data_IF_329487615194
#
_entry.id   IF_329487615194
#
_cell.length_a   1.000
_cell.length_b   1.000
_cell.length_c   1.000
_cell.angle_alpha   90.00
_cell.angle_beta   90.00
_cell.angle_gamma   90.00
#
_symmetry.space_group_name_H-M   'P 1'
#
loop_
_entity.id
_entity.type
_entity.pdbx_description
1 polymer ?
#
# COMPACT_ATOMS: atom_id res chain seq x y z
N UNK A 1 23.71 -10.62 34.98
CA UNK A 1 22.49 -11.62 34.44
C UNK A 1 22.34 -11.11 33.31
N UNK A 2 22.61 -12.02 32.45
CA UNK A 2 22.21 -12.09 30.93
C UNK A 2 20.66 -12.65 30.95
N UNK A 3 19.94 -11.99 30.96
CA UNK A 3 18.43 -12.69 30.13
C UNK A 3 18.64 -12.89 29.49
N UNK A 4 19.09 -14.51 28.57
CA UNK A 4 18.90 -14.83 27.50
C UNK A 4 17.24 -14.66 27.22
N UNK A 5 17.11 -13.58 26.28
CA UNK A 5 16.00 -13.74 25.28
C UNK A 5 15.75 -15.04 24.82
N UNK A 6 14.82 -15.85 24.94
CA UNK A 6 14.39 -17.17 24.46
C UNK A 6 13.86 -16.67 22.62
N UNK A 7 14.49 -16.71 22.04
CA UNK A 7 14.19 -16.90 20.71
C UNK A 7 12.21 -17.15 20.38
N UNK A 8 12.10 -15.73 19.88
CA UNK A 8 10.35 -15.65 19.44
C UNK A 8 10.43 -17.01 18.71
N UNK A 9 8.81 -17.48 19.35
CA UNK A 9 8.57 -18.84 18.39
C UNK A 9 8.33 -18.69 16.86
N UNK A 10 8.96 -19.47 16.04
CA UNK A 10 8.29 -19.49 14.41
C UNK A 10 7.08 -19.44 14.27
N UNK A 11 6.63 -18.48 14.05
CA UNK A 11 5.01 -18.52 13.45
C UNK A 11 4.79 -18.00 12.36
N UNK A 12 3.96 -19.30 11.62
CA UNK A 12 3.70 -19.05 10.38
C UNK A 12 1.60 -18.64 10.37
N UNK A 13 1.74 -17.93 9.56
CA UNK A 13 0.09 -17.82 8.79
C UNK A 13 -0.18 -18.96 7.81
N UNK A 14 -1.15 -19.70 8.36
CA UNK A 14 -1.49 -20.31 7.10
C UNK A 14 -3.21 -19.97 6.84
N UNK A 15 -3.70 -19.88 5.28
CA UNK A 15 -4.93 -19.65 5.04
C UNK A 15 -4.88 -20.08 3.70
N UNK A 16 -6.35 -20.37 3.39
CA UNK A 16 -7.30 -20.72 2.20
C UNK A 16 -8.03 -19.79 1.66
N UNK A 17 -8.53 -19.31 0.66
CA UNK A 17 -9.73 -18.65 0.36
C UNK A 17 -9.67 -18.80 -1.54
N UNK A 18 -11.24 -18.51 -1.95
CA UNK A 18 -10.84 -18.47 -3.22
C UNK A 18 -10.41 -17.31 -3.48
N UNK A 19 -9.34 -17.35 -4.50
CA UNK A 19 -8.75 -16.29 -5.26
C UNK A 19 -9.63 -15.07 -6.11
N UNK A 20 -9.34 -14.07 -5.16
CA UNK A 20 -10.49 -12.72 -5.28
C UNK A 20 -10.27 -12.09 -6.62
N UNK A 21 -8.80 -12.18 -7.08
CA UNK A 21 -8.50 -10.74 -8.41
C UNK A 21 -8.53 -12.60 -9.60
N UNK A 22 -7.76 -13.40 -9.34
CA UNK A 22 -7.46 -14.24 -10.37
C UNK A 22 -8.57 -15.81 -10.77
N UNK A 23 -8.22 -16.13 -12.05
CA UNK A 23 -9.92 -16.77 -12.66
C UNK A 23 -8.92 -17.54 -13.80
N UNK A 24 -9.36 -18.97 -14.07
CA UNK A 24 -9.74 -19.33 -15.53
C UNK A 24 -9.77 -19.09 -16.34
N UNK A 25 -10.06 -18.90 -17.60
CA UNK A 25 -10.72 -18.89 -18.99
C UNK A 25 -10.10 -19.56 -19.94
N UNK A 26 -11.21 -20.98 -20.35
CA UNK A 26 -10.69 -21.52 -21.50
C UNK A 26 -9.36 -21.08 -22.82
N UNK A 27 -10.22 -19.56 -23.23
CA UNK A 27 -9.51 -19.19 -24.19
C UNK A 27 -8.01 -18.22 -23.90
N UNK A 28 -8.44 -17.77 -22.96
CA UNK A 28 -7.10 -16.76 -21.99
C UNK A 28 -6.16 -17.28 -21.20
N UNK A 29 -6.53 -18.18 -20.72
CA UNK A 29 -5.71 -18.92 -19.41
C UNK A 29 -5.94 -18.08 -18.32
N UNK A 30 -4.98 -17.82 -17.71
CA UNK A 30 -5.43 -17.28 -16.46
C UNK A 30 -5.51 -15.68 -16.77
N UNK A 31 -6.76 -15.33 -16.48
CA UNK A 31 -7.54 -13.79 -16.30
C UNK A 31 -7.50 -12.83 -14.76
N UNK A 32 -6.56 -12.13 -15.10
CA UNK A 32 -6.77 -10.87 -13.87
C UNK A 32 -8.03 -9.95 -13.83
N UNK A 33 -8.57 -10.08 -12.87
CA UNK A 33 -9.95 -9.43 -12.43
C UNK A 33 -9.68 -7.96 -12.06
N UNK A 34 -9.50 -6.43 -12.24
CA UNK A 34 -9.12 -5.43 -11.63
C UNK A 34 -9.75 -5.20 -10.57
N UNK A 35 -11.23 -5.45 -10.33
CA UNK A 35 -12.21 -5.07 -9.21
C UNK A 35 -12.78 -6.43 -9.24
N UNK A 36 -12.57 -6.62 -7.97
CA UNK A 36 -13.38 -8.28 -7.65
C UNK A 36 -14.77 -8.31 -8.24
N UNK A 37 -15.01 -9.27 -8.75
CA UNK A 37 -16.36 -9.50 -9.01
C UNK A 37 -16.97 -11.11 -8.51
N UNK A 38 -18.37 -11.14 -8.10
CA UNK A 38 -19.35 -12.47 -7.68
C UNK A 38 -18.61 -13.22 -8.50
N UNK A 39 -18.57 -14.88 -7.98
CA UNK A 39 -18.36 -15.88 -8.41
C UNK A 39 -19.19 -16.41 -10.00
N UNK A 40 -20.69 -16.21 -9.14
CA UNK A 40 -21.76 -16.28 -10.12
C UNK A 40 -21.54 -15.30 -11.13
N UNK A 41 -21.28 -14.30 -11.33
CA UNK A 41 -21.30 -12.93 -12.50
C UNK A 41 -19.94 -13.28 -13.20
N UNK A 42 -18.80 -13.29 -12.60
CA UNK A 42 -17.66 -14.07 -13.15
C UNK A 42 -18.20 -15.16 -14.17
N UNK A 43 -18.67 -16.13 -13.89
CA UNK A 43 -19.17 -17.40 -14.58
C UNK A 43 -19.46 -16.56 -15.63
N UNK A 44 -20.62 -15.71 -16.00
CA UNK A 44 -21.10 -15.04 -17.20
C UNK A 44 -19.77 -14.68 -18.47
N UNK A 45 -18.44 -14.45 -17.83
CA UNK A 45 -17.12 -14.15 -18.61
C UNK A 45 -16.82 -15.38 -18.75
N UNK A 46 -17.32 -16.65 -18.75
CA UNK A 46 -16.58 -17.71 -18.95
C UNK A 46 -15.34 -18.08 -17.29
N UNK A 47 -15.52 -17.43 -16.49
CA UNK A 47 -14.36 -17.42 -15.48
C UNK A 47 -14.49 -18.71 -14.49
N UNK A 48 -13.70 -19.39 -14.08
CA UNK A 48 -13.45 -20.55 -13.31
C UNK A 48 -12.66 -19.74 -12.47
N UNK A 49 -13.42 -20.17 -11.24
CA UNK A 49 -12.55 -19.53 -9.38
C UNK A 49 -11.37 -20.61 -9.43
N UNK A 50 -10.01 -20.07 -8.77
CA UNK A 50 -9.17 -20.77 -8.33
C UNK A 50 -9.01 -20.76 -6.82
N UNK A 51 -8.76 -22.17 -6.11
CA UNK A 51 -8.36 -21.97 -4.62
C UNK A 51 -6.94 -21.07 -4.66
N UNK A 52 -7.04 -20.11 -3.64
CA UNK A 52 -5.66 -19.88 -3.09
C UNK A 52 -5.48 -20.12 -1.77
N UNK A 53 -4.35 -20.70 -1.86
CA UNK A 53 -3.55 -21.30 -0.15
C UNK A 53 -2.16 -20.64 -0.25
N UNK A 54 -1.87 -20.00 0.90
CA UNK A 54 -0.96 -18.60 1.46
C UNK A 54 -0.30 -19.51 2.84
N UNK A 55 0.69 -18.95 2.61
CA UNK A 55 2.01 -19.43 4.11
C UNK A 55 2.11 -17.75 4.09
N UNK A 56 2.46 -17.14 5.45
CA UNK A 56 2.83 -16.10 5.93
C UNK A 56 3.72 -16.30 6.89
N UNK A 57 5.11 -15.64 7.18
CA UNK A 57 5.54 -15.56 8.54
C UNK A 57 4.87 -14.55 9.22
N UNK A 58 4.56 -14.76 10.63
CA UNK A 58 4.02 -13.80 11.39
C UNK A 58 5.05 -12.64 11.79
N UNK A 59 4.33 -11.43 11.17
CA UNK A 59 4.41 -10.02 11.22
C UNK A 59 5.71 -9.74 10.45
N UNK A 60 6.21 -10.11 9.39
CA UNK A 60 7.14 -9.83 7.94
C UNK A 60 6.29 -9.97 6.89
N UNK A 61 7.09 -9.48 6.45
CA UNK A 61 6.81 -9.32 4.34
C UNK A 61 7.17 -10.55 3.92
N UNK A 62 7.34 -11.81 4.08
CA UNK A 62 7.57 -12.96 3.88
C UNK A 62 6.74 -13.96 3.42
N UNK A 63 5.99 -14.48 2.36
CA UNK A 63 4.68 -15.08 1.76
C UNK A 63 5.20 -15.81 0.59
N UNK A 64 4.55 -17.08 0.70
CA UNK A 64 4.70 -17.88 -0.42
C UNK A 64 2.80 -18.05 -0.72
N UNK A 65 2.96 -18.13 -2.05
CA UNK A 65 1.40 -18.56 -2.14
C UNK A 65 1.58 -19.81 -4.02
N UNK A 66 0.38 -20.77 -3.54
CA UNK A 66 0.20 -21.57 -4.82
C UNK A 66 -1.33 -21.84 -4.72
N UNK A 67 -1.59 -22.06 -6.18
CA UNK A 67 -3.27 -22.44 -6.81
C UNK A 67 -3.11 -23.40 -6.98
N UNK A 68 -4.56 -23.52 -6.91
CA UNK A 68 -5.88 -24.93 -7.92
C UNK A 68 -6.77 -24.77 -8.16
N UNK A 69 -7.49 -25.32 -8.93
CA UNK A 69 -8.48 -24.97 -9.60
C UNK A 69 -9.97 -25.63 -8.62
N UNK A 70 -10.62 -24.97 -8.48
CA UNK A 70 -11.88 -25.79 -7.28
C UNK A 70 -12.69 -26.80 -7.08
N UNK A 71 -11.94 -27.18 -8.59
CA UNK A 71 -12.35 -29.22 -8.82
C UNK A 71 -11.86 -29.78 -8.06
N UNK A 72 -10.32 -29.31 -8.15
CA UNK A 72 -8.95 -30.22 -7.95
C UNK A 72 -8.57 -29.53 -6.37
N UNK A 73 -8.88 -29.49 -5.16
CA UNK A 73 -8.33 -28.83 -4.01
C UNK A 73 -7.57 -30.06 -4.10
N UNK A 74 -6.60 -29.33 -3.21
CA UNK A 74 -4.68 -30.15 -2.12
C UNK A 74 -5.05 -29.96 -1.07
N UNK A 75 -4.85 -31.65 -0.45
CA UNK A 75 -4.49 -31.93 1.07
C UNK A 75 -3.59 -30.63 1.60
N UNK A 76 -4.20 -30.05 3.01
CA UNK A 76 -3.41 -28.85 3.60
C UNK A 76 -1.78 -29.48 3.72
N UNK A 77 -2.07 -30.63 4.11
CA UNK A 77 -0.39 -31.25 4.59
C UNK A 77 0.31 -31.10 3.47
N UNK A 78 -0.14 -31.30 2.25
CA UNK A 78 0.87 -31.27 1.04
C UNK A 78 1.06 -30.45 0.64
N UNK A 79 0.34 -29.25 0.48
CA UNK A 79 0.33 -27.82 0.68
C UNK A 79 1.85 -27.25 1.60
N UNK A 80 1.50 -27.67 2.78
CA UNK A 80 2.36 -26.97 4.07
C UNK A 80 4.15 -27.78 3.38
N UNK A 81 3.78 -29.04 3.66
CA UNK A 81 5.24 -29.41 2.91
C UNK A 81 6.22 -29.50 1.97
N UNK A 82 5.20 -28.79 1.07
CA UNK A 82 6.05 -28.04 -0.18
C UNK A 82 6.00 -26.94 -0.29
N UNK A 83 5.78 -25.87 0.81
CA UNK A 83 6.00 -24.68 1.34
C UNK A 83 7.31 -24.65 2.19
N UNK A 84 7.12 -25.82 3.01
CA UNK A 84 8.63 -25.82 4.07
C UNK A 84 9.78 -26.53 3.37
N UNK A 85 9.25 -26.91 1.72
CA UNK A 85 10.32 -27.78 1.40
C UNK A 85 10.71 -26.88 0.60
N UNK A 86 10.29 -25.62 -0.56
CA UNK A 86 10.71 -25.17 -1.59
C UNK A 86 10.77 -23.84 -1.39
N UNK A 87 10.33 -23.35 -0.03
CA UNK A 87 9.85 -21.62 -0.38
C UNK A 87 11.22 -21.18 0.53
N UNK A 88 11.74 -20.51 -0.29
CA UNK A 88 13.51 -20.11 0.32
C UNK A 88 12.74 -18.69 1.61
N UNK A 89 13.53 -18.28 2.70
CA UNK A 89 12.86 -17.18 3.33
C UNK A 89 12.00 -17.89 4.17
N UNK A 90 11.24 -18.65 3.93
CA UNK A 90 10.13 -19.31 5.24
C UNK A 90 11.01 -19.90 6.10
N UNK A 91 12.29 -20.71 6.05
CA UNK A 91 12.99 -20.96 7.04
C UNK A 91 12.79 -22.39 7.76
N UNK A 92 11.46 -23.06 6.66
CA UNK A 92 11.16 -24.46 6.79
C UNK A 92 9.86 -24.73 7.73
N UNK A 93 10.09 -25.78 8.36
CA UNK A 93 8.85 -26.03 9.28
C UNK A 93 8.49 -25.07 10.68
N UNK A 94 7.73 -24.23 10.77
CA UNK A 94 7.49 -23.49 12.16
C UNK A 94 7.07 -24.25 13.36
N UNK A 95 7.21 -23.72 14.20
CA UNK A 95 7.36 -24.05 15.98
C UNK A 95 5.24 -23.75 15.94
N UNK A 96 4.74 -22.74 15.49
CA UNK A 96 3.52 -22.75 15.30
C UNK A 96 3.06 -22.30 14.11
N UNK A 97 1.99 -22.86 13.79
CA UNK A 97 1.29 -22.55 12.33
C UNK A 97 -0.42 -22.16 13.00
N UNK A 98 -0.47 -20.88 12.88
CA UNK A 98 -1.94 -19.82 13.09
C UNK A 98 -2.47 -20.19 12.08
N UNK A 99 -4.04 -20.91 11.92
CA UNK A 99 -5.71 -20.86 11.30
C UNK A 99 -6.26 -20.35 11.68
N UNK A 100 -7.55 -19.83 10.82
CA UNK A 100 -8.43 -19.19 11.48
C UNK A 100 -9.57 -21.12 11.46
N UNK A 101 -10.22 -20.08 12.74
CA UNK A 101 -11.54 -21.37 13.12
C UNK A 101 -12.24 -21.83 11.55
N UNK A 102 -12.37 -21.44 10.93
CA UNK A 102 -12.85 -21.98 9.41
C UNK A 102 -12.18 -23.45 9.06
N UNK A 103 -11.02 -22.81 9.16
CA UNK A 103 -9.76 -24.31 8.73
C UNK A 103 -9.68 -25.12 9.27
N UNK A 104 -9.81 -24.45 10.90
CA UNK A 104 -9.49 -26.15 12.03
C UNK A 104 -10.92 -26.31 11.65
N UNK A 105 -12.20 -25.87 11.58
CA UNK A 105 -13.23 -26.89 11.61
C UNK A 105 -13.34 -27.39 10.15
N UNK A 106 -12.96 -26.75 9.16
CA UNK A 106 -12.41 -27.87 7.86
C UNK A 106 -11.34 -28.87 7.78
N UNK A 107 -10.95 -29.05 8.55
CA UNK A 107 -9.75 -30.15 9.09
C UNK A 107 -9.81 -30.71 10.52
N UNK A 108 -10.30 -30.87 11.00
CA UNK A 108 -10.49 -31.03 12.28
C UNK A 108 -8.99 -31.96 13.05
N UNK A 109 -8.51 -32.96 12.20
CA UNK A 109 -7.32 -34.05 12.30
C UNK A 109 -5.86 -32.88 12.14
N UNK A 110 -5.85 -31.78 11.20
CA UNK A 110 -4.43 -31.19 11.44
C UNK A 110 -3.88 -30.62 12.83
N UNK A 111 -4.70 -30.38 13.25
CA UNK A 111 -3.65 -29.88 14.94
C UNK A 111 -3.05 -31.20 15.19
N UNK A 112 -3.66 -32.68 15.46
CA UNK A 112 -2.81 -33.75 15.46
C UNK A 112 -1.68 -34.23 14.55
N UNK A 113 -1.82 -34.16 13.38
CA UNK A 113 -1.10 -34.51 12.28
C UNK A 113 -0.32 -33.43 12.04
N UNK A 114 -0.29 -32.43 12.31
CA UNK A 114 1.08 -31.12 12.67
C UNK A 114 2.08 -31.72 14.06
N UNK A 115 1.12 -32.10 15.53
CA UNK A 115 1.57 -32.18 16.21
C UNK A 115 2.93 -33.36 16.22
N UNK A 116 2.64 -34.04 15.23
CA UNK A 116 3.32 -35.33 14.81
C UNK A 116 4.42 -35.22 14.22
N UNK A 117 4.61 -33.86 13.52
CA UNK A 117 6.06 -33.70 12.88
C UNK A 117 6.58 -32.98 14.13
N UNK A 118 5.89 -32.12 14.96
CA UNK A 118 6.41 -30.97 16.12
C UNK A 118 5.63 -29.91 15.55
N UNK A 119 4.94 -29.33 14.74
CA UNK A 119 4.02 -28.16 14.82
C UNK A 119 3.17 -27.80 15.61
N UNK A 120 2.91 -26.72 16.15
CA UNK A 120 1.84 -26.22 17.22
C UNK A 120 0.47 -26.00 16.26
N UNK A 121 -0.77 -26.33 16.45
CA UNK A 121 -1.65 -25.61 15.53
C UNK A 121 -2.27 -25.05 16.85
N UNK A 122 -2.54 -23.71 16.09
CA UNK A 122 -3.16 -22.47 17.04
C UNK A 122 -4.29 -21.97 15.97
N UNK A 123 -5.65 -21.89 16.74
CA UNK A 123 -6.52 -21.47 16.05
C UNK A 123 -6.22 -20.03 16.34
N UNK A 124 -6.19 -18.79 15.23
CA UNK A 124 -6.76 -17.26 16.11
C UNK A 124 -8.41 -17.11 16.67
N UNK A 125 -7.77 -16.63 17.52
CA UNK A 125 -9.04 -15.64 18.27
C UNK A 125 -9.29 -14.29 17.71
N UNK A 126 -11.05 -14.83 18.18
CA UNK A 126 -12.02 -13.78 17.49
C UNK A 126 -11.39 -12.15 17.44
N UNK A 127 -10.53 -11.54 18.10
CA UNK A 127 -9.52 -10.32 17.61
C UNK A 127 -8.99 -10.05 17.48
N UNK A 128 -8.25 -11.29 17.06
CA UNK A 128 -7.30 -11.36 16.26
C UNK A 128 -7.03 -10.44 14.72
N UNK A 129 -6.05 -9.90 14.47
CA UNK A 129 -6.11 -9.17 13.10
C UNK A 129 -5.54 -9.06 11.59
N UNK A 130 -4.02 -10.21 12.39
CA UNK A 130 -2.86 -10.52 11.91
C UNK A 130 -3.33 -11.48 10.38
N UNK A 131 -3.74 -12.45 11.00
CA UNK A 131 -4.45 -13.92 10.33
C UNK A 131 -4.98 -13.28 8.82
N UNK A 132 -5.80 -12.36 8.76
CA UNK A 132 -7.23 -12.04 7.84
C UNK A 132 -6.00 -10.71 7.55
N UNK A 133 -4.99 -10.23 7.99
CA UNK A 133 -4.47 -9.17 7.34
C UNK A 133 -3.74 -9.76 5.95
N UNK A 134 -2.89 -11.16 6.59
CA UNK A 134 -1.72 -11.32 5.85
C UNK A 134 -2.67 -12.01 4.60
N UNK A 135 -4.00 -12.96 5.00
CA UNK A 135 -5.05 -13.31 3.96
C UNK A 135 -5.55 -12.35 2.56
N UNK A 136 -5.55 -11.18 3.26
CA UNK A 136 -5.61 -9.92 2.35
C UNK A 136 -4.64 -9.42 1.35
N UNK A 137 -3.68 -9.66 2.22
CA UNK A 137 -2.03 -9.17 1.46
C UNK A 137 -1.42 -9.98 0.31
N UNK A 138 -2.57 -11.40 0.44
CA UNK A 138 -2.04 -12.43 -0.33
C UNK A 138 -2.76 -11.96 -1.78
N UNK A 139 -4.00 -11.97 -1.33
CA UNK A 139 -5.02 -11.52 -2.08
C UNK A 139 -4.63 -10.44 -3.15
N UNK A 140 -3.89 -9.12 -2.51
CA UNK A 140 -3.61 -8.09 -3.08
C UNK A 140 -2.36 -8.20 -4.08
N UNK A 141 -1.43 -8.99 -3.69
CA UNK A 141 -0.52 -9.22 -4.70
C UNK A 141 -0.65 -10.39 -5.24
N UNK A 142 -1.21 -11.24 -5.45
CA UNK A 142 -1.51 -12.55 -6.07
C UNK A 142 -2.18 -11.49 -7.88
N UNK A 143 -2.68 -10.61 -7.61
CA UNK A 143 -3.14 -9.88 -8.61
C UNK A 143 -1.68 -9.85 -9.64
N UNK A 144 -0.64 -9.74 -9.10
CA UNK A 144 0.43 -8.71 -9.73
C UNK A 144 1.33 -9.60 -10.28
N UNK A 145 1.48 -11.38 -10.03
CA UNK A 145 2.01 -11.57 -10.08
C UNK A 145 2.70 -11.64 -11.81
N UNK A 146 3.92 -11.59 -11.53
CA UNK A 146 4.56 -11.54 -12.71
C UNK A 146 4.39 -12.72 -13.98
N UNK A 147 3.98 -12.55 -15.34
CA UNK A 147 3.42 -14.03 -16.28
C UNK A 147 4.96 -13.60 -17.10
N UNK A 148 5.90 -14.82 -16.60
CA UNK A 148 7.40 -14.60 -17.57
C UNK A 148 6.95 -16.06 -18.35
N UNK A 149 6.62 -16.56 -18.17
CA UNK A 149 5.71 -17.59 -18.98
C UNK A 149 4.60 -17.51 -20.09
N UNK A 150 5.52 -17.88 -21.54
CA UNK A 150 4.24 -17.95 -22.73
C UNK A 150 3.72 -18.39 -22.72
N UNK A 151 2.13 -17.90 -22.62
CA UNK A 151 1.34 -19.10 -22.21
C UNK A 151 0.35 -19.49 -23.32
N UNK A 152 1.33 -20.60 -24.08
CA UNK A 152 0.83 -21.48 -24.91
C UNK A 152 0.30 -22.66 -25.00
N UNK A 153 0.18 -23.11 -23.19
CA UNK A 153 -0.31 -24.15 -22.64
C UNK A 153 -1.48 -23.27 -21.89
N UNK A 154 -3.06 -23.17 -22.76
CA UNK A 154 -4.28 -22.60 -21.80
C UNK A 154 -4.65 -23.78 -21.22
N UNK A 155 -4.44 -25.20 -21.31
CA UNK A 155 -5.26 -25.76 -20.70
C UNK A 155 -5.39 -25.38 -18.72
N UNK A 156 -6.25 -25.72 -18.24
CA UNK A 156 -6.33 -25.62 -17.27
C UNK A 156 -5.32 -26.15 -16.39
N UNK A 157 -4.92 -27.19 -16.62
CA UNK A 157 -3.83 -27.65 -16.09
C UNK A 157 -2.49 -26.86 -16.23
N UNK A 158 -2.18 -26.75 -17.41
CA UNK A 158 -1.11 -26.18 -17.91
C UNK A 158 -1.29 -24.75 -16.87
N UNK A 159 -2.03 -23.61 -17.27
CA UNK A 159 -2.48 -22.47 -16.76
C UNK A 159 -2.13 -22.17 -15.10
N UNK A 160 -2.36 -23.14 -14.42
CA UNK A 160 -2.21 -23.12 -13.02
C UNK A 160 -1.05 -23.88 -12.73
N UNK A 161 0.07 -24.39 -13.55
CA UNK A 161 0.89 -25.00 -12.82
C UNK A 161 2.05 -23.63 -13.16
N UNK A 162 1.61 -22.88 -14.39
CA UNK A 162 2.54 -22.02 -14.87
C UNK A 162 1.99 -20.34 -14.14
N UNK A 163 0.69 -20.46 -13.60
CA UNK A 163 0.47 -19.40 -12.39
C UNK A 163 0.99 -19.98 -11.52
N UNK A 164 1.53 -21.32 -10.74
CA UNK A 164 2.39 -21.47 -9.31
C UNK A 164 3.82 -21.42 -9.59
N UNK A 165 4.54 -21.89 -10.79
CA UNK A 165 5.97 -21.06 -11.08
C UNK A 165 5.93 -19.28 -11.12
N UNK A 166 5.26 -19.29 -11.71
CA UNK A 166 4.99 -16.99 -11.42
C UNK A 166 4.99 -16.85 -10.00
N UNK A 167 4.27 -17.78 -9.18
CA UNK A 167 3.99 -17.29 -8.03
C UNK A 167 5.25 -17.62 -7.07
N UNK A 168 5.99 -18.82 -7.13
CA UNK A 168 7.30 -19.30 -6.66
C UNK A 168 8.35 -18.17 -7.12
N UNK A 169 8.96 -17.95 -8.15
CA UNK A 169 9.61 -17.01 -9.22
C UNK A 169 9.41 -15.71 -8.21
N UNK A 170 8.14 -14.69 -8.22
CA UNK A 170 8.19 -13.85 -7.54
C UNK A 170 8.21 -14.18 -6.00
N UNK A 171 7.91 -14.84 -5.09
CA UNK A 171 8.45 -14.99 -4.06
C UNK A 171 10.10 -15.70 -3.53
N UNK A 172 10.47 -16.06 -4.95
CA UNK A 172 12.18 -16.39 -4.63
C UNK A 172 12.71 -14.92 -4.99
N UNK A 173 12.57 -14.18 -5.87
CA UNK A 173 12.85 -13.32 -6.39
C UNK A 173 13.26 -12.28 -5.61
N UNK A 174 11.84 -11.49 -4.65
CA UNK A 174 11.14 -10.91 -2.98
C UNK A 174 12.90 -11.45 -2.40
N UNK A 175 12.78 -12.56 -2.02
CA UNK A 175 13.41 -13.21 -0.74
C UNK A 175 15.28 -12.94 -1.19
N UNK A 176 15.36 -13.60 -2.14
CA UNK A 176 16.85 -13.22 -3.14
C UNK A 176 17.70 -12.40 -2.93
N UNK A 177 16.67 -11.44 -4.08
CA UNK A 177 17.32 -9.89 -4.41
C UNK A 177 17.23 -8.68 -3.77
N UNK A 178 17.15 -9.38 -2.17
CA UNK A 178 17.43 -8.20 -1.42
C UNK A 178 16.45 -7.25 -1.31
N UNK A 179 15.05 -7.46 -2.01
CA UNK A 179 14.13 -6.45 -2.18
C UNK A 179 12.80 -6.30 -1.12
N UNK A 180 13.17 -7.49 -0.31
CA UNK A 180 12.17 -7.47 0.85
C UNK A 180 12.97 -6.28 1.78
N UNK A 181 13.98 -5.69 1.91
CA UNK A 181 14.76 -4.64 2.30
C UNK A 181 14.55 -3.65 2.19
N UNK A 182 14.21 -3.51 0.68
CA UNK A 182 14.30 -1.79 -0.43
C UNK A 182 12.40 -1.59 0.18
N UNK A 183 11.65 -2.07 0.29
CA UNK A 183 10.19 -1.74 0.74
C UNK A 183 9.74 -1.37 2.34
N UNK A 184 10.65 -1.61 2.82
CA UNK A 184 10.77 -1.86 4.39
C UNK A 184 11.44 -0.10 4.99
N UNK A 185 10.60 0.90 5.31
CA UNK A 185 11.15 1.88 5.99
C UNK A 185 11.29 1.67 7.41
N UNK A 186 11.12 0.96 8.09
CA UNK A 186 11.66 0.33 9.93
C UNK A 186 12.75 -0.23 9.77
N UNK A 187 13.76 0.50 10.82
CA UNK A 187 14.90 -0.67 10.97
C UNK A 187 14.41 -1.78 11.71
N UNK A 188 13.62 -1.51 12.45
CA UNK A 188 13.04 -2.40 13.39
C UNK A 188 12.17 -4.06 12.70
N UNK A 189 11.47 -3.07 11.73
CA UNK A 189 11.33 -4.49 10.50
C UNK A 189 12.15 -5.03 9.46
N UNK A 190 13.35 -4.36 9.40
CA UNK A 190 14.48 -5.21 8.62
C UNK A 190 15.37 -5.79 9.43
N UNK A 191 15.65 -5.59 10.33
CA UNK A 191 16.55 -6.31 11.85
C UNK A 191 15.77 -7.19 11.82
N UNK A 192 14.20 -7.76 12.19
CA UNK A 192 13.60 -8.86 12.21
C UNK A 192 13.36 -9.78 11.08
N UNK A 193 13.49 -9.32 10.33
CA UNK A 193 13.67 -10.12 8.75
C UNK A 193 14.95 -10.42 8.27
N UNK A 194 16.10 -9.73 8.93
CA UNK A 194 17.42 -9.88 9.13
C UNK A 194 17.44 -11.24 9.66
N UNK A 195 17.03 -11.09 11.06
CA UNK A 195 17.04 -11.84 12.22
C UNK A 195 16.07 -13.32 11.67
N UNK A 196 15.09 -13.65 11.24
CA UNK A 196 14.12 -14.14 10.37
C UNK A 196 15.32 -15.00 9.84
N UNK A 197 15.80 -14.66 8.67
CA UNK A 197 16.86 -15.04 7.33
C UNK A 197 18.00 -15.51 8.25
N UNK A 198 18.27 -15.52 8.84
CA UNK A 198 19.74 -15.76 9.98
C UNK A 198 19.32 -17.21 10.22
N UNK A 199 17.96 -17.45 10.45
CA UNK A 199 17.31 -18.91 11.51
C UNK A 199 17.64 -19.86 10.35
N UNK A 200 18.35 -21.48 10.61
CA UNK A 200 18.37 -22.63 10.39
C UNK A 200 17.05 -23.10 9.34
N UNK A 201 17.43 -23.43 8.85
CA UNK A 201 16.04 -24.04 7.69
C UNK A 201 15.82 -25.19 8.40
N UNK A 202 14.24 -25.42 8.69
CA UNK A 202 13.72 -26.50 9.56
C UNK A 202 13.28 -27.82 8.14
N UNK A 203 13.93 -28.09 7.43
CA UNK A 203 13.36 -29.03 6.07
C UNK A 203 12.37 -30.49 6.70
N UNK A 204 10.76 -30.39 6.72
CA UNK A 204 10.46 -31.39 6.66
C UNK A 204 10.63 -32.91 6.44
N UNK A 205 10.30 -33.83 7.18
CA UNK A 205 10.29 -34.98 6.90
C UNK A 205 8.98 -35.50 6.09
N UNK A 206 9.32 -35.82 4.62
CA UNK A 206 8.18 -36.32 3.35
C UNK A 206 7.59 -37.24 4.06
N UNK A 207 5.98 -37.37 4.29
CA UNK A 207 5.02 -38.38 5.09
C UNK A 207 4.13 -38.67 3.81
N UNK A 208 3.89 -39.90 3.35
CA UNK A 208 2.93 -40.22 2.59
C UNK A 208 1.42 -39.49 2.79
N UNK A 209 0.81 -39.04 1.94
CA UNK A 209 -0.20 -38.66 2.27
C UNK A 209 -1.39 -39.02 1.26
N UNK A 210 -2.77 -39.57 2.45
CA UNK A 210 -3.89 -40.14 1.59
C UNK A 210 -4.66 -38.93 0.80
N UNK A 211 -5.88 -39.74 0.58
CA UNK A 211 -6.89 -38.38 -0.24
C UNK A 211 -7.03 -36.52 0.82
N UNK A 212 -7.84 -36.23 0.26
CA UNK A 212 -8.25 -34.57 0.50
C UNK A 212 -8.05 -34.74 2.15
N UNK A 213 -7.94 -34.03 2.94
CA UNK A 213 -7.67 -33.78 4.52
C UNK A 213 -8.68 -32.65 4.96
N UNK A 214 -9.54 -32.20 4.31
CA UNK A 214 -10.13 -30.89 4.86
C UNK A 214 -11.54 -31.18 3.49
N UNK A 215 -12.83 -30.06 4.03
CA UNK A 215 -13.87 -29.97 3.24
C UNK A 215 -13.94 -28.62 2.69
N UNK A 216 -14.03 -28.30 1.55
CA UNK A 216 -14.68 -27.18 0.62
C UNK A 216 -15.81 -26.20 1.72
N UNK A 217 -16.23 -25.46 2.41
CA UNK A 217 -17.36 -24.04 2.15
C UNK A 217 -17.21 -23.03 2.33
N UNK A 218 -18.47 -22.88 2.50
CA UNK A 218 -18.90 -20.93 1.92
C UNK A 218 -17.85 -19.79 2.41
N UNK A 219 -17.12 -20.20 3.43
CA UNK A 219 -16.18 -19.64 3.75
C UNK A 219 -14.92 -19.14 2.63
N UNK A 220 -14.63 -20.14 2.14
CA UNK A 220 -13.52 -19.77 0.65
C UNK A 220 -14.11 -18.38 0.26
N UNK A 221 -15.25 -18.06 0.11
CA UNK A 221 -15.38 -16.79 -0.58
C UNK A 221 -16.38 -16.01 0.15
N UNK A 222 -16.05 -15.70 1.53
CA UNK A 222 -16.50 -15.18 2.73
C UNK A 222 -16.28 -13.33 1.84
N UNK A 223 -15.28 -13.08 1.28
CA UNK A 223 -15.02 -11.35 0.80
C UNK A 223 -16.35 -11.17 -0.35
N UNK A 224 -17.08 -12.17 -1.11
CA UNK A 224 -18.26 -11.69 -1.51
C UNK A 224 -19.22 -10.78 -1.40
N UNK A 225 -19.22 -10.82 0.28
CA UNK A 225 -19.89 -10.98 0.98
C UNK A 225 -20.41 -8.81 1.07
N UNK A 226 -18.78 -8.38 0.54
CA UNK A 226 -18.50 -6.86 0.67
C UNK A 226 -18.39 -6.30 -0.64
N UNK A 227 -18.60 -6.94 -1.47
CA UNK A 227 -18.40 -6.99 -3.30
C UNK A 227 -19.98 -5.63 -3.49
N UNK A 228 -19.84 -4.75 -4.31
CA UNK A 228 -20.78 -3.71 -5.16
C UNK A 228 -21.35 -4.67 -5.68
N UNK A 229 -22.82 -4.63 -6.10
CA UNK A 229 -23.28 -4.92 -7.40
C UNK A 229 -22.11 -5.06 -8.95
N UNK A 230 -22.14 -5.64 -9.46
CA UNK A 230 -21.56 -5.81 -10.99
C UNK A 230 -22.13 -4.90 -11.88
N UNK A 231 -21.20 -4.50 -12.46
CA UNK A 231 -20.88 -3.81 -13.84
C UNK A 231 -19.93 -4.34 -14.90
N UNK A 232 -20.74 -3.74 -16.08
CA UNK A 232 -20.31 -4.28 -17.24
C UNK A 232 -18.72 -4.49 -18.01
N UNK A 233 -18.38 -5.17 -18.24
CA UNK A 233 -16.38 -5.56 -17.91
C UNK A 233 -16.52 -5.99 -19.69
N UNK A 234 -15.09 -5.59 -19.78
CA UNK A 234 -14.77 -6.11 -21.59
C UNK A 234 -13.16 -6.83 -20.99
N UNK A 235 -12.96 -7.25 -21.66
CA UNK A 235 -11.26 -8.18 -21.70
C UNK A 235 -10.22 -7.39 -22.40
N UNK A 236 -9.21 -6.95 -21.70
CA UNK A 236 -8.33 -6.20 -22.91
C UNK A 236 -7.09 -7.49 -21.98
N UNK A 237 -5.91 -7.50 -23.30
CA UNK A 237 -4.54 -8.18 -23.10
C UNK A 237 -4.00 -6.98 -23.21
N UNK A 238 -3.23 -6.88 -21.57
CA UNK A 238 -2.00 -5.64 -21.56
C UNK A 238 -0.80 -6.53 -22.32
N UNK A 239 -0.20 -5.70 -22.61
CA UNK A 239 0.94 -5.85 -23.43
C UNK A 239 2.41 -6.06 -22.05
N UNK A 240 1.86 -5.36 -20.90
CA UNK A 240 3.00 -5.16 -19.93
C UNK A 240 3.40 -5.76 -19.10
N UNK A 241 2.60 -6.76 -18.79
CA UNK A 241 2.50 -8.19 -17.52
C UNK A 241 1.72 -9.31 -18.21
N UNK A 242 1.94 -9.31 -19.70
CA UNK A 242 1.69 -10.08 -20.49
C UNK A 242 0.23 -11.36 -20.10
N UNK A 243 -0.54 -10.57 -19.28
CA UNK A 243 -1.95 -11.08 -18.84
C UNK A 243 -3.05 -10.30 -19.71
N UNK A 244 -4.56 -11.46 -19.45
CA UNK A 244 -5.49 -10.72 -19.54
C UNK A 244 -6.48 -10.39 -18.43
N UNK A 245 -6.51 -9.32 -18.49
CA UNK A 245 -7.20 -8.32 -17.64
C UNK A 245 -9.01 -8.56 -18.19
N UNK A 246 -9.69 -8.20 -17.01
CA UNK A 246 -11.09 -8.13 -17.10
C UNK A 246 -11.02 -6.88 -16.38
N UNK A 247 -11.49 -5.70 -17.22
CA UNK A 247 -11.62 -4.51 -16.76
C UNK A 247 -13.06 -3.81 -16.72
N UNK A 248 -13.74 -2.82 -15.69
CA UNK A 248 -14.68 -2.47 -15.76
C UNK A 248 -15.04 -1.28 -17.01
N UNK A 249 -16.00 -0.97 -17.29
CA UNK A 249 -16.71 -0.06 -18.22
C UNK A 249 -16.60 -0.71 -19.29
N UNK A 250 -16.75 -0.28 -20.61
CA UNK A 250 -17.28 -0.23 -22.15
C UNK A 250 -15.54 0.22 -22.10
N UNK A 251 -15.61 -0.79 -23.25
CA UNK A 251 -14.44 -0.84 -24.87
C UNK A 251 -14.71 0.83 -25.67
N UNK A 252 -13.51 1.45 -25.47
CA UNK A 252 -13.03 2.33 -26.13
C UNK A 252 -12.36 1.81 -27.39
N UNK A 253 -13.32 1.68 -28.83
CA UNK A 253 -12.47 1.04 -29.83
C UNK A 253 -11.11 2.24 -29.59
N UNK A 254 -10.25 2.11 -29.93
CA UNK A 254 -8.83 2.40 -30.69
C UNK A 254 -8.90 2.81 -32.04
N UNK A 255 -9.30 4.44 -32.01
CA UNK A 255 -8.77 4.82 -33.25
C UNK A 255 -8.22 6.33 -33.00
N UNK A 256 -7.44 6.32 -32.41
CA UNK A 256 -6.29 7.48 -31.71
C UNK A 256 -4.62 6.72 -31.80
N UNK A 257 -4.18 7.25 -33.40
CA UNK A 257 -2.64 7.04 -33.30
C UNK A 257 -2.35 8.38 -32.11
N UNK A 258 -2.08 8.37 -30.99
CA UNK A 258 -1.49 8.78 -30.39
C UNK A 258 0.18 7.94 -29.74
N UNK A 259 1.34 8.40 -30.14
CA UNK A 259 2.41 7.51 -30.08
C UNK A 259 2.76 8.94 -28.39
N UNK A 260 2.43 7.96 -27.79
CA UNK A 260 2.99 8.66 -26.58
C UNK A 260 2.49 7.50 -25.61
N UNK A 261 2.65 6.27 -25.65
CA UNK A 261 2.43 5.01 -24.76
C UNK A 261 3.28 4.52 -23.94
N UNK A 262 2.74 5.11 -22.18
CA UNK A 262 3.14 5.00 -21.46
C UNK A 262 2.81 4.15 -20.41
N UNK A 263 3.00 2.74 -21.14
CA UNK A 263 2.63 2.07 -19.98
C UNK A 263 3.69 1.71 -19.14
N UNK A 264 3.63 2.15 -18.21
CA UNK A 264 4.89 1.98 -16.87
C UNK A 264 3.97 1.60 -15.30
N UNK A 265 4.16 0.72 -14.70
CA UNK A 265 3.55 0.29 -13.43
C UNK A 265 3.21 0.80 -12.50
N UNK A 266 2.92 1.96 -12.37
CA UNK A 266 2.83 2.86 -11.06
C UNK A 266 1.62 2.76 -9.90
N UNK A 267 2.11 2.01 -8.83
CA UNK A 267 1.41 2.40 -7.85
C UNK A 267 0.73 3.72 -7.99
N UNK A 268 -0.70 4.27 -8.17
CA UNK A 268 -1.38 5.35 -8.16
C UNK A 268 -1.70 5.62 -6.96
N UNK A 269 -1.02 6.17 -6.02
CA UNK A 269 -1.31 6.93 -4.82
C UNK A 269 -1.73 7.86 -5.09
N UNK A 270 -2.19 9.15 -5.57
CA UNK A 270 -2.68 10.34 -5.86
C UNK A 270 -3.69 10.21 -5.41
N UNK A 271 -4.30 9.61 -4.85
CA UNK A 271 -5.69 9.95 -4.27
C UNK A 271 -5.68 9.85 -2.73
N UNK A 272 -4.71 9.16 -2.34
CA UNK A 272 -3.86 9.31 -1.09
C UNK A 272 -3.40 10.48 -0.43
N UNK A 273 -2.90 10.99 -1.38
CA UNK A 273 -1.66 12.40 -1.35
C UNK A 273 -2.88 13.29 -1.59
N UNK A 274 -3.84 13.45 -2.33
CA UNK A 274 -4.86 14.44 -2.25
C UNK A 274 -5.68 14.56 -1.16
N UNK A 275 -6.14 13.12 -0.21
CA UNK A 275 -6.89 13.17 0.99
C UNK A 275 -6.30 13.78 1.91
N UNK A 276 -4.86 13.72 1.64
CA UNK A 276 -4.13 14.13 3.08
C UNK A 276 -3.57 15.91 2.95
N UNK A 277 -3.39 16.13 1.44
CA UNK A 277 -3.30 17.79 1.49
C UNK A 277 -4.92 18.11 1.29
N UNK A 278 -5.77 17.86 1.09
CA UNK A 278 -7.46 18.53 1.33
C UNK A 278 -7.50 18.44 2.65
N UNK A 279 -7.28 17.88 2.92
CA UNK A 279 -7.50 17.67 4.56
C UNK A 279 -6.24 18.48 5.00
N UNK A 280 -5.84 19.27 5.04
CA UNK A 280 -4.69 20.39 5.13
C UNK A 280 -5.02 21.48 4.51
N UNK A 281 -5.21 21.50 3.83
CA UNK A 281 -5.69 22.54 2.90
C UNK A 281 -6.74 23.80 3.19
N UNK A 282 -5.90 25.03 3.45
CA UNK A 282 -6.56 26.23 4.03
C UNK A 282 -7.69 26.34 3.69
N UNK A 283 -8.30 26.04 2.13
CA UNK A 283 -9.72 26.33 1.94
C UNK A 283 -10.33 25.35 2.13
N UNK A 284 -11.40 25.44 2.17
CA UNK A 284 -12.41 24.34 2.21
C UNK A 284 -12.78 23.41 1.01
N UNK A 285 -12.97 21.96 0.81
CA UNK A 285 -12.93 21.24 0.30
C UNK A 285 -13.77 21.23 -1.25
N UNK A 286 -14.91 22.00 -0.87
CA UNK A 286 -16.15 22.96 -1.88
C UNK A 286 -15.29 23.48 -2.84
N UNK A 287 -14.46 24.08 -2.16
CA UNK A 287 -13.49 25.64 -3.17
C UNK A 287 -12.68 24.70 -4.35
N UNK A 288 -12.10 23.92 -3.42
CA UNK A 288 -10.96 22.95 -4.50
C UNK A 288 -11.44 21.98 -5.69
N UNK A 289 -12.93 21.37 -4.57
CA UNK A 289 -13.76 20.96 -6.00
C UNK A 289 -13.50 21.94 -7.06
N UNK A 290 -14.55 23.16 -6.60
CA UNK A 290 -14.71 23.67 -8.12
C UNK A 290 -13.17 24.73 -8.48
N UNK A 291 -12.38 24.96 -7.72
CA UNK A 291 -11.18 24.84 -8.63
C UNK A 291 -10.75 23.81 -9.59
N UNK A 292 -10.78 22.37 -9.17
CA UNK A 292 -10.18 21.52 -10.76
C UNK A 292 -11.31 21.47 -11.97
N UNK A 293 -12.86 22.15 -11.44
CA UNK A 293 -13.80 22.27 -12.42
C UNK A 293 -14.64 20.85 -12.00
N UNK A 294 -14.38 20.23 -10.33
CA UNK A 294 -15.51 19.21 -10.34
C UNK A 294 -16.01 19.16 -9.25
N UNK A 295 -17.10 18.63 -9.22
CA UNK A 295 -18.38 18.26 -7.70
C UNK A 295 -17.85 17.92 -6.43
N UNK A 296 -18.14 18.81 -5.11
CA UNK A 296 -17.37 18.24 -3.99
C UNK A 296 -17.77 16.39 -4.34
N UNK A 297 -18.34 16.22 -4.82
CA UNK A 297 -18.79 14.81 -4.56
C UNK A 297 -17.90 13.51 -5.01
N UNK A 298 -17.25 14.04 -6.46
CA UNK A 298 -16.53 13.71 -7.27
C UNK A 298 -15.11 13.58 -6.94
N UNK A 299 -14.78 15.08 -6.06
CA UNK A 299 -13.68 14.99 -5.34
C UNK A 299 -13.73 14.14 -4.02
N UNK A 300 -14.70 13.64 -3.16
CA UNK A 300 -15.00 13.07 -2.01
C UNK A 300 -14.41 11.26 -2.34
N UNK A 301 -15.70 11.02 -3.88
CA UNK A 301 -15.34 9.80 -3.83
C UNK A 301 -14.10 9.61 -4.67
N UNK A 302 -13.11 10.26 -5.62
CA UNK A 302 -11.78 10.22 -5.74
C UNK A 302 -10.76 10.18 -4.56
N UNK A 303 -10.51 11.15 -3.55
CA UNK A 303 -9.65 10.58 -2.03
C UNK A 303 -10.14 9.70 -1.12
N UNK A 304 -11.32 8.84 -1.53
CA UNK A 304 -12.06 7.55 -0.93
C UNK A 304 -11.63 6.27 -1.74
N UNK A 305 -10.61 6.59 -2.39
CA UNK A 305 -10.67 5.67 -3.39
C UNK A 305 -11.80 4.76 -4.04
N UNK A 306 -12.77 5.48 -4.31
CA UNK A 306 -13.99 4.66 -4.57
C UNK A 306 -14.33 5.08 -6.08
N UNK A 307 -13.60 5.94 -6.69
CA UNK A 307 -13.81 6.14 -8.21
C UNK A 307 -12.65 7.37 -8.53
N UNK A 308 -12.36 6.62 -9.89
CA UNK A 308 -10.80 7.85 -10.36
C UNK A 308 -11.97 8.94 -10.65
N UNK A 309 -10.81 10.10 -11.25
CA UNK A 309 -11.45 11.09 -12.00
C UNK A 309 -11.45 10.92 -13.03
N UNK A 310 -11.90 11.93 -14.19
CA UNK A 310 -11.94 11.84 -15.65
C UNK A 310 -10.41 12.36 -15.86
N UNK A 311 -9.49 11.74 -17.06
CA UNK A 311 -8.07 12.51 -17.26
C UNK A 311 -7.85 13.98 -17.04
N UNK A 312 -8.51 14.48 -17.74
CA UNK A 312 -8.83 15.85 -17.32
C UNK A 312 -9.49 16.90 -16.30
N UNK A 313 -10.22 15.71 -15.74
CA UNK A 313 -10.62 16.67 -14.19
C UNK A 313 -9.36 16.03 -13.17
N UNK A 314 -8.45 14.98 -13.14
CA UNK A 314 -7.45 14.62 -12.79
C UNK A 314 -6.18 15.12 -13.21
N UNK A 315 -6.05 15.54 -13.93
CA UNK A 315 -4.57 15.86 -14.07
C UNK A 315 -4.99 17.68 -13.64
N UNK A 316 -5.95 18.61 -13.81
CA UNK A 316 -6.28 19.81 -13.21
C UNK A 316 -5.98 19.55 -11.32
N UNK A 317 -6.79 18.82 -10.93
CA UNK A 317 -6.77 18.48 -9.44
C UNK A 317 -5.05 18.48 -8.90
N UNK A 318 -4.51 17.37 -9.77
CA UNK A 318 -3.02 17.37 -9.25
C UNK A 318 -2.32 18.37 -9.88
N UNK A 319 -2.27 19.29 -10.63
CA UNK A 319 -1.32 20.24 -10.61
C UNK A 319 -1.71 21.30 -9.74
N UNK A 320 -3.41 21.42 -9.40
CA UNK A 320 -3.70 22.20 -7.98
C UNK A 320 -3.27 22.23 -7.10
N UNK A 321 -3.00 20.67 -6.52
CA UNK A 321 -2.34 20.12 -5.39
C UNK A 321 -0.71 19.71 -5.43
N UNK A 322 0.27 20.05 -6.26
CA UNK A 322 1.05 20.11 -6.48
C UNK A 322 1.72 18.70 -6.59
N UNK A 323 0.75 17.12 -7.17
CA UNK A 323 1.39 16.24 -7.05
C UNK A 323 1.69 15.97 -8.36
N UNK A 324 3.12 15.39 -8.72
CA UNK A 324 3.25 15.02 -9.94
C UNK A 324 4.03 13.65 -9.74
N UNK A 325 4.11 12.93 -10.58
CA UNK A 325 4.65 11.57 -10.94
C UNK A 325 6.28 11.56 -11.03
N UNK A 326 6.26 11.69 -10.11
CA UNK A 326 8.16 10.70 -9.87
C UNK A 326 8.45 9.29 -10.56
N UNK A 327 9.11 9.71 -12.04
CA UNK A 327 9.77 8.30 -13.09
C UNK A 327 10.68 7.88 -12.56
N UNK A 328 11.64 8.30 -11.13
CA UNK A 328 12.82 7.65 -10.80
C UNK A 328 11.84 6.84 -9.33
N UNK A 329 10.80 7.24 -9.12
CA UNK A 329 10.36 6.00 -7.75
C UNK A 329 9.06 5.14 -8.40
N UNK A 330 8.05 5.60 -9.45
CA UNK A 330 7.00 4.97 -10.35
C UNK A 330 5.87 5.20 -9.10
N UNK A 331 5.76 6.41 -8.44
CA UNK A 331 5.02 6.62 -7.64
C UNK A 331 4.54 8.09 -7.68
N UNK A 332 3.23 8.20 -7.56
CA UNK A 332 3.40 10.14 -7.08
C UNK A 332 3.50 10.77 -5.99
N UNK A 333 4.12 11.82 -5.87
CA UNK A 333 4.43 12.23 -5.43
C UNK A 333 3.84 14.21 -4.97
N UNK A 334 3.81 14.90 -3.28
CA UNK A 334 3.59 15.77 -3.60
C UNK A 334 5.05 16.55 -3.26
N UNK A 335 5.11 17.42 -4.73
CA UNK A 335 5.82 18.11 -4.87
C UNK A 335 5.81 19.66 -4.48
N UNK A 336 5.90 19.89 -3.26
CA UNK A 336 5.55 21.15 -2.54
C UNK A 336 6.19 22.54 -3.27
N UNK A 337 6.66 23.79 -2.77
CA UNK A 337 5.77 24.13 -1.43
C UNK A 337 4.64 24.72 -1.24
N UNK A 338 4.56 24.40 0.01
CA UNK A 338 2.74 24.55 0.28
C UNK A 338 2.79 25.29 1.64
N UNK A 339 1.15 25.60 1.61
CA UNK A 339 0.91 26.26 2.83
C UNK A 339 0.19 25.24 3.66
N UNK A 340 0.17 25.04 4.56
CA UNK A 340 -1.55 23.83 5.05
C UNK A 340 -1.70 24.34 6.57
N UNK A 341 -2.96 24.04 6.75
CA UNK A 341 -3.26 24.07 7.86
C UNK A 341 -3.63 23.14 8.99
N UNK A 342 -3.28 23.31 10.21
CA UNK A 342 -3.49 21.88 11.25
C UNK A 342 -4.75 22.19 11.50
N UNK A 343 -5.61 21.25 11.25
CA UNK A 343 -6.95 20.58 11.18
C UNK A 343 -7.16 19.41 11.93
N UNK A 344 -7.00 18.75 11.60
CA UNK A 344 -6.50 16.80 12.32
C UNK A 344 -5.24 16.20 12.17
N UNK A 345 -4.57 15.69 13.55
CA UNK A 345 -4.03 15.50 13.83
C UNK A 345 -2.96 14.10 13.24
N UNK A 346 -3.81 13.40 12.31
CA UNK A 346 -3.82 12.19 11.85
C UNK A 346 -3.14 12.64 10.44
N UNK A 347 -4.26 13.59 9.34
CA UNK A 347 -3.86 13.75 8.17
C UNK A 347 -2.52 15.20 8.84
N UNK A 348 -1.83 15.67 9.45
CA UNK A 348 -0.95 16.72 9.67
C UNK A 348 0.03 15.60 10.12
N UNK A 349 0.52 14.53 10.38
CA UNK A 349 1.32 13.41 10.35
C UNK A 349 1.21 12.59 9.24
N UNK A 350 0.42 12.32 8.45
CA UNK A 350 0.64 11.88 7.38
C UNK A 350 1.07 12.50 6.02
N UNK A 351 0.82 13.97 5.74
CA UNK A 351 1.12 14.70 5.24
C UNK A 351 2.72 15.33 5.79
N UNK A 352 3.38 15.31 7.04
CA UNK A 352 4.37 15.58 7.31
C UNK A 352 5.61 14.21 6.54
N UNK A 353 4.73 12.80 6.79
CA UNK A 353 5.74 12.27 6.78
C UNK A 353 5.97 11.86 4.97
N UNK A 354 4.72 12.34 4.45
CA UNK A 354 5.00 12.47 2.83
C UNK A 354 5.92 13.22 2.20
N UNK A 355 5.76 14.78 2.25
CA UNK A 355 6.55 15.45 1.88
C UNK A 355 7.95 15.49 2.41
N UNK A 356 8.47 15.31 3.42
CA UNK A 356 9.62 15.36 4.36
C UNK A 356 10.61 13.75 3.93
N UNK A 357 9.62 12.93 2.86
CA UNK A 357 10.04 11.63 2.84
C UNK A 357 10.74 10.75 4.52
N UNK A 358 9.52 11.16 4.85
CA UNK A 358 9.94 9.81 6.22
C UNK A 358 10.96 9.75 7.04
N UNK A 359 10.52 11.73 7.12
CA UNK A 359 11.65 12.21 8.27
C UNK A 359 12.97 13.07 8.03
N UNK A 360 13.50 13.21 6.60
CA UNK A 360 14.79 14.23 6.03
C UNK A 360 14.39 15.46 6.09
N UNK A 361 13.36 16.32 6.97
CA UNK A 361 12.90 17.62 7.40
C UNK A 361 13.55 18.06 8.79
N UNK A 362 13.80 19.18 8.87
CA UNK A 362 14.21 19.55 10.20
C UNK A 362 12.44 20.79 10.62
N UNK A 363 11.67 20.21 11.17
CA UNK A 363 10.63 21.02 11.68
C UNK A 363 10.85 22.06 12.53
N UNK A 364 10.35 23.51 12.57
CA UNK A 364 10.52 24.36 14.04
C UNK A 364 9.77 25.65 13.80
N UNK A 365 9.18 25.83 14.72
CA UNK A 365 8.54 26.58 14.75
C UNK A 365 9.20 28.15 14.50
N UNK A 366 8.49 29.13 14.23
CA UNK A 366 9.17 30.29 13.61
C UNK A 366 8.56 31.78 14.72
N UNK A 367 9.71 31.75 15.21
CA UNK A 367 8.58 33.56 15.93
C UNK A 367 9.47 34.71 15.49
N UNK A 368 9.15 36.05 15.88
CA UNK A 368 10.14 36.90 15.18
C UNK A 368 10.82 37.24 16.93
N UNK A 369 12.21 37.24 16.57
CA UNK A 369 12.93 37.86 17.14
C UNK A 369 12.67 38.88 18.04
N UNK A 370 11.88 39.97 17.20
CA UNK A 370 11.60 41.16 18.03
C UNK A 370 9.73 41.55 17.93
N UNK A 371 9.39 42.08 18.54
CA UNK A 371 7.34 42.15 18.31
C UNK A 371 6.82 41.04 19.01
N UNK A 372 5.46 41.16 18.86
CA UNK A 372 4.69 40.22 18.95
C UNK A 372 4.61 39.49 17.48
N UNK A 373 4.31 37.99 18.26
CA UNK A 373 4.07 37.02 17.18
C UNK A 373 2.62 37.08 16.81
N UNK A 374 2.04 36.44 15.75
CA UNK A 374 0.67 36.30 15.31
C UNK A 374 -0.21 35.74 16.55
N UNK A 375 -1.69 36.57 17.16
CA UNK A 375 -1.80 36.28 17.70
C UNK A 375 -2.74 34.64 17.89
N UNK A 376 -3.23 34.53 16.40
CA UNK A 376 -4.11 33.63 15.79
C UNK A 376 -3.55 32.22 15.13
N UNK A 377 -2.21 32.22 15.06
CA UNK A 377 -1.64 31.19 14.66
C UNK A 377 0.03 31.31 14.45
N UNK A 378 0.31 29.99 14.82
CA UNK A 378 1.66 29.40 15.16
C UNK A 378 2.16 28.68 13.53
N UNK A 379 3.49 29.44 13.50
CA UNK A 379 4.49 29.41 11.97
C UNK A 379 5.03 28.11 12.20
N UNK A 380 4.59 26.86 11.69
CA UNK A 380 6.34 26.04 11.55
C UNK A 380 6.50 25.60 9.99
N UNK A 381 7.88 25.97 9.77
CA UNK A 381 8.65 25.91 9.18
C UNK A 381 8.87 24.34 8.57
N UNK A 382 8.37 23.50 7.56
CA UNK A 382 8.86 22.52 7.10
C UNK A 382 10.06 22.23 6.57
N UNK A 383 11.65 22.38 7.54
CA UNK A 383 12.77 22.30 5.88
C UNK A 383 13.10 20.96 5.68
N UNK A 384 12.52 20.42 4.21
CA UNK A 384 13.34 19.43 3.61
C UNK A 384 14.35 19.60 3.37
N UNK A 385 15.12 18.28 3.24
CA UNK A 385 16.38 18.16 2.23
C UNK A 385 16.45 18.11 1.00
N UNK A 386 16.61 18.86 0.31
CA UNK A 386 16.77 19.11 -1.27
C UNK A 386 15.84 19.52 -2.25
N UNK A 387 14.59 19.68 -1.13
CA UNK A 387 13.27 20.41 -1.67
C UNK A 387 12.85 21.94 -0.92
N UNK A 388 12.26 22.66 -1.57
CA UNK A 388 11.47 23.70 -1.15
C UNK A 388 11.05 24.17 0.50
N UNK A 389 10.61 24.22 1.12
CA UNK A 389 10.49 24.26 2.39
C UNK A 389 8.93 24.78 2.27
N UNK A 390 7.70 24.02 3.13
CA UNK A 390 6.41 24.21 3.19
C UNK A 390 6.42 24.63 4.71
N UNK A 391 4.98 25.25 4.79
CA UNK A 391 4.58 26.23 6.21
C UNK A 391 3.35 25.73 6.77
N UNK A 392 3.52 25.45 8.15
CA UNK A 392 2.25 25.18 8.38
C UNK A 392 1.72 25.48 9.17
N UNK A 393 0.46 26.08 9.17
CA UNK A 393 -0.30 27.31 10.20
C UNK A 393 -0.50 26.01 11.01
N UNK A 394 -0.53 26.79 12.78
CA UNK A 394 -1.33 25.83 13.67
C UNK A 394 -2.30 27.08 14.04
N UNK A 395 -3.36 26.42 14.82
CA UNK A 395 -3.83 27.69 15.67
C UNK A 395 -3.83 27.92 16.85
N UNK A 396 -3.31 29.08 17.42
CA UNK A 396 -2.79 29.04 18.32
C UNK A 396 -3.67 28.78 19.78
N UNK A 397 -3.40 28.07 20.38
CA UNK A 397 -4.05 27.71 21.75
C UNK A 397 -5.79 26.07 21.89
N UNK A 398 -5.20 26.06 20.12
CA UNK A 398 -5.80 24.69 19.62
C UNK A 398 -5.45 23.58 20.44
N UNK A 399 -5.77 22.44 21.06
CA UNK A 399 -5.66 20.90 21.23
C UNK A 399 -4.21 20.30 20.14
N UNK A 400 -4.63 20.48 18.87
CA UNK A 400 -3.89 19.44 18.03
C UNK A 400 -2.25 20.87 17.53
N UNK A 401 -2.28 21.81 18.30
CA UNK A 401 -1.21 22.63 18.12
C UNK A 401 -0.13 22.15 19.65
N UNK A 402 -0.81 21.62 20.52
CA UNK A 402 0.29 21.47 21.64
C UNK A 402 0.33 19.83 21.15
N UNK A 403 0.16 19.60 19.94
CA UNK A 403 0.49 17.90 19.99
C UNK A 403 1.23 17.54 19.29
N UNK A 404 1.96 18.48 18.18
CA UNK A 404 2.37 18.88 17.14
C UNK A 404 3.91 18.54 17.04
N UNK A 405 4.76 18.63 18.48
CA UNK A 405 6.08 17.97 18.86
C UNK A 405 6.03 16.59 18.67
N UNK A 406 4.72 16.17 18.56
CA UNK A 406 4.51 14.36 18.92
C UNK A 406 4.23 13.74 17.12
N UNK A 407 3.99 15.01 16.34
CA UNK A 407 3.41 14.31 15.54
C UNK A 407 4.11 14.62 14.31
N UNK A 408 5.58 15.72 14.40
CA UNK A 408 6.43 15.29 13.69
C UNK A 408 7.84 15.22 14.30
N UNK A 409 8.14 14.35 12.58
CA UNK A 409 9.69 13.88 13.24
C UNK A 409 10.53 15.00 13.32
N UNK A 410 11.63 14.88 13.78
CA UNK A 410 12.57 15.91 14.05
C UNK A 410 12.25 17.51 14.82
N UNK A 411 11.12 17.41 15.08
CA UNK A 411 10.83 18.69 15.63
C UNK A 411 12.00 19.26 16.85
N UNK A 412 12.01 20.59 16.10
CA UNK A 412 13.56 21.05 17.19
C UNK A 412 13.09 22.48 18.10
N UNK A 413 11.98 22.45 17.74
CA UNK A 413 11.45 23.40 19.36
C UNK A 413 10.88 24.78 18.05
N UNK A 414 11.27 25.93 19.08
CA UNK A 414 10.98 27.10 18.47
C UNK A 414 12.21 27.94 18.16
N UNK A 415 12.22 28.76 16.95
CA UNK A 415 13.69 29.41 16.70
C UNK A 415 12.69 30.98 16.51
N UNK A 416 14.00 31.59 16.64
CA UNK A 416 13.70 32.80 16.62
C UNK A 416 14.28 33.65 15.39
N UNK A 417 13.28 34.57 14.70
CA UNK A 417 14.22 34.80 12.77
C UNK A 417 13.64 36.25 12.82
N UNK A 418 14.11 36.67 12.10
CA UNK A 418 14.12 38.13 11.82
C UNK A 418 13.04 38.73 11.25
N UNK A 419 12.44 40.01 12.08
CA UNK A 419 10.89 40.37 11.89
C UNK A 419 10.21 40.62 10.88
N UNK A 420 11.05 41.06 9.84
CA UNK A 420 10.71 40.78 8.21
C UNK A 420 10.67 39.65 7.81
N UNK A 421 11.58 38.92 7.90
CA UNK A 421 10.84 36.97 7.37
C UNK A 421 9.61 36.56 7.81
N UNK A 422 9.48 36.89 9.21
CA UNK A 422 8.32 36.47 9.92
C UNK A 422 6.87 36.72 9.23
N UNK A 423 7.13 38.50 8.98
CA UNK A 423 6.05 39.07 8.39
C UNK A 423 5.91 39.15 6.72
N UNK A 424 6.87 38.66 6.14
CA UNK A 424 7.03 37.83 4.75
C UNK A 424 5.87 36.44 5.00
N UNK A 425 6.47 35.67 5.87
CA UNK A 425 5.82 34.57 5.95
C UNK A 425 4.14 34.49 6.39
N UNK A 426 4.11 35.55 7.36
CA UNK A 426 2.47 35.46 7.30
C UNK A 426 1.92 36.18 6.67
N UNK A 427 2.04 37.20 5.65
CA UNK A 427 1.46 37.44 4.30
C UNK A 427 1.77 36.62 3.30
N UNK A 428 2.59 35.83 3.12
CA UNK A 428 2.51 34.68 1.85
C UNK A 428 1.59 33.67 2.76
N UNK A 429 1.13 33.14 3.52
CA UNK A 429 0.43 32.22 4.00
C UNK A 429 -1.08 33.05 3.87
N UNK A 430 -1.14 34.24 4.34
CA UNK A 430 -2.35 34.63 4.20
C UNK A 430 -3.07 34.75 2.95
N UNK A 431 -1.66 35.17 2.07
CA UNK A 431 -2.08 35.25 0.20
C UNK A 431 -3.00 33.96 -0.33
N UNK A 432 -1.72 32.88 -0.03
CA UNK A 432 -1.59 31.33 -0.10
C UNK A 432 -3.15 31.03 0.24
N UNK A 433 -3.97 31.10 1.10
CA UNK A 433 -5.29 31.03 1.61
C UNK A 433 -6.12 31.70 0.77
N UNK A 434 -6.24 32.44 -0.10
CA UNK A 434 -7.55 33.57 -0.41
C UNK A 434 -7.96 32.40 -1.64
N UNK A 435 -7.64 31.95 -2.30
CA UNK A 435 -7.84 30.55 -3.23
C UNK A 435 -7.04 29.31 -3.25
N UNK A 436 -8.06 28.11 -4.10
CA UNK A 436 -6.59 27.31 -3.67
C UNK A 436 -5.72 27.24 -4.68
N UNK A 437 -6.16 27.79 -5.71
CA UNK A 437 -4.79 27.96 -6.85
C UNK A 437 -4.28 28.68 -6.65
N UNK A 438 -3.79 29.75 -5.75
CA UNK A 438 -2.65 30.67 -5.13
C UNK A 438 -2.12 30.04 -4.29
N UNK A 439 -2.65 28.49 -3.62
CA UNK A 439 -1.42 28.21 -2.54
C UNK A 439 0.10 28.04 -3.27
N UNK A 440 0.33 27.00 -4.12
CA UNK A 440 1.48 26.89 -4.34
C UNK A 440 1.86 28.01 -5.19
N UNK A 441 1.08 28.79 -5.88
CA UNK A 441 2.62 30.10 -6.27
C UNK A 441 2.83 30.78 -5.72
N UNK A 442 1.97 31.37 -4.79
CA UNK A 442 2.50 32.17 -3.52
C UNK A 442 3.59 31.59 -2.99
N UNK A 443 3.68 30.17 -2.59
CA UNK A 443 4.62 29.64 -1.73
C UNK A 443 5.69 29.71 -2.89
N UNK A 444 5.85 28.97 -3.81
CA UNK A 444 6.55 29.31 -5.53
C UNK A 444 7.69 30.60 -4.87
N UNK A 445 6.65 31.86 -4.95
CA UNK A 445 7.39 33.05 -5.04
C UNK A 445 7.94 33.43 -3.58
N UNK A 446 7.53 32.94 -2.87
CA UNK A 446 8.58 32.96 -1.28
C UNK A 446 9.65 32.21 -1.34
N UNK A 447 9.50 31.42 -1.91
CA UNK A 447 10.94 30.23 -2.26
C UNK A 447 11.74 31.14 -3.23
N UNK A 448 11.45 31.72 -3.90
CA UNK A 448 12.47 32.76 -4.92
C UNK A 448 12.76 33.51 -4.23
N UNK A 449 11.92 34.62 -3.29
CA UNK A 449 12.47 35.69 -2.48
C UNK A 449 13.70 35.11 -1.94
N UNK A 450 13.80 34.03 -1.48
CA UNK A 450 14.55 33.64 -0.39
C UNK A 450 15.38 32.39 -0.50
N UNK A 451 15.68 32.39 -2.02
CA UNK A 451 16.86 31.25 -2.61
C UNK A 451 17.93 31.41 -1.92
N UNK A 452 18.78 32.49 -1.85
CA UNK A 452 19.50 32.77 -1.65
C UNK A 452 20.34 32.52 0.12
N UNK A 453 18.80 32.15 0.97
CA UNK A 453 19.33 31.45 2.77
C UNK A 453 19.09 30.06 2.52
N UNK A 454 18.89 29.49 1.53
CA UNK A 454 18.81 27.72 1.02
C UNK A 454 20.11 27.44 0.84
N UNK A 455 21.34 27.30 1.61
CA UNK A 455 22.50 26.71 1.26
C UNK A 455 22.62 25.11 1.47
N UNK A 456 23.45 24.53 1.11
CA UNK A 456 23.52 22.95 0.87
C UNK A 456 22.31 22.54 1.53
N UNK A 457 21.21 22.66 0.92
CA UNK A 457 20.06 22.40 1.16
C UNK A 457 19.37 22.54 2.39
N UNK A 458 19.41 23.16 2.96
CA UNK A 458 18.87 23.51 4.49
C UNK A 458 18.70 25.05 4.69
N UNK A 459 17.98 25.39 5.15
CA UNK A 459 17.66 26.69 5.72
C UNK A 459 18.53 26.98 7.19
N UNK A 460 19.57 28.14 6.94
CA UNK A 460 20.26 28.49 7.87
C UNK A 460 19.47 30.22 8.17
N UNK A 461 19.29 30.43 9.02
CA UNK A 461 18.61 31.58 9.29
C UNK A 461 20.02 32.44 9.76
N UNK A 462 19.79 33.80 9.46
CA UNK A 462 20.68 34.93 9.83
C UNK A 462 20.08 35.23 11.36
#
# INVERSE_FOLDING_TARGET
MNQQTQPSPREHHFYVAIAKFLFHHSQHGIVSVRDPIRLKDAGRYGLSPLILYGLTVAGLPIRWMTFTPVDQPRPFRDVLLEAWGNAEGLNGQPDILRVNRHLAAASPELAEEMAKIGVQVEVAGAKEKSLPASLRSAQDSSRWLPRKHDGKDRSLAGSVQDLCRNAQEDHDFFVSGGRILRGVHSREVVDRIQCWLALPARVPVPTVTGGLDWEPGPWLSSWETSLPPDQPRYFNHDGFDGSTWLLTGEMVPEDIDDDDFWTDSDWDNAAEIARNLVACWPNPPAEIAGCAGITLRQLQWFISGKTPLDRHARFDLEALLGIEYDKSMGVYAGVGPYALVAHKPQAIKEIYESISGGGDACSCEIVPRQGPADPSWRYILINTYGEPPSIVMAPRGAKITERLPKLLLNYEGIRAVAPEFYRDVVSTCARACREPAANIREMKDFVKRYIEHWVDCAWLPE
#
